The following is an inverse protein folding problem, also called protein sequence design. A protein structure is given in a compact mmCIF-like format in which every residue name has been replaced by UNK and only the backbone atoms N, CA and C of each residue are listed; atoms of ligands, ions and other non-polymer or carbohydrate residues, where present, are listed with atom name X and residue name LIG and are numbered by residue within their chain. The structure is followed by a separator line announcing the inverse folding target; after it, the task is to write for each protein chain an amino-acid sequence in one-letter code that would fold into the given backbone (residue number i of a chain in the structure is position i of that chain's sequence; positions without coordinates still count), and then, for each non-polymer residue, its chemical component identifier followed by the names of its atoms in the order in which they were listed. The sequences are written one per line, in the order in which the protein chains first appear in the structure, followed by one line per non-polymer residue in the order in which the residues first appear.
data_IF_629243195443
#
_entry.id   IF_629243195443
#
_cell.length_a   1.000
_cell.length_b   1.000
_cell.length_c   1.000
_cell.angle_alpha   90.00
_cell.angle_beta   90.00
_cell.angle_gamma   90.00
#
_symmetry.space_group_name_H-M   'P 1'
#
loop_
_entity.id
_entity.type
_entity.pdbx_description
1 polymer ?
#
# COMPACT_ATOMS: atom_id res chain seq x y z
N UNK A 1 -43.57 -2.98 23.55
CA UNK A 1 -42.72 -4.05 22.82
C UNK A 1 -41.70 -3.32 22.39
N UNK A 2 -40.40 -3.94 23.11
CA UNK A 2 -39.15 -3.36 22.75
C UNK A 2 -38.14 -4.28 22.04
N UNK A 3 -37.95 -4.42 20.92
CA UNK A 3 -36.41 -4.68 20.81
C UNK A 3 -35.86 -4.04 19.32
N UNK A 4 -34.84 -3.25 19.41
CA UNK A 4 -34.54 -2.57 18.46
C UNK A 4 -32.75 -3.67 18.34
N UNK A 5 -32.88 -4.62 17.34
CA UNK A 5 -31.69 -5.25 16.94
C UNK A 5 -30.91 -4.41 15.97
N UNK A 6 -29.66 -3.63 16.94
CA UNK A 6 -28.73 -2.55 16.27
C UNK A 6 -27.43 -4.27 15.49
N UNK A 7 -27.80 -4.87 14.36
CA UNK A 7 -26.45 -5.03 14.10
C UNK A 7 -25.56 -4.09 13.53
N UNK A 8 -24.47 -4.13 15.30
CA UNK A 8 -22.91 -3.04 14.75
C UNK A 8 -22.42 -4.14 13.86
N UNK A 9 -21.91 -3.89 12.26
CA UNK A 9 -20.38 -4.97 12.20
C UNK A 9 -19.30 -3.92 12.91
N UNK A 10 -18.64 -5.27 13.52
CA UNK A 10 -17.40 -4.72 13.99
C UNK A 10 -16.21 -4.54 13.21
N UNK A 11 -15.56 -3.70 13.15
CA UNK A 11 -14.93 -3.39 12.44
C UNK A 11 -13.70 -4.18 12.94
N UNK A 12 -12.72 -4.46 12.50
CA UNK A 12 -11.45 -5.20 13.22
C UNK A 12 -10.58 -4.22 13.37
N UNK A 13 -10.79 -3.82 14.29
CA UNK A 13 -9.79 -2.80 14.83
C UNK A 13 -8.36 -2.96 15.51
N UNK A 14 -7.25 -2.91 14.54
CA UNK A 14 -6.04 -3.67 15.05
C UNK A 14 -5.66 -2.87 16.56
N UNK A 15 -5.46 -4.07 17.67
CA UNK A 15 -5.31 -3.89 18.67
C UNK A 15 -3.91 -2.72 19.34
N UNK A 16 -3.96 -1.87 19.88
CA UNK A 16 -2.85 -0.99 19.98
C UNK A 16 -1.59 -1.34 20.46
N UNK A 17 -1.40 -2.48 20.76
CA UNK A 17 0.00 -3.23 20.76
C UNK A 17 0.24 -3.78 19.97
N UNK A 18 -0.11 -4.41 18.87
CA UNK A 18 0.37 -4.50 17.41
C UNK A 18 0.57 -3.34 16.66
N UNK A 19 -0.23 -2.08 17.00
CA UNK A 19 0.42 -1.36 15.93
C UNK A 19 1.64 -0.90 16.37
N UNK A 20 1.68 -0.85 18.06
CA UNK A 20 2.83 -0.13 18.57
C UNK A 20 4.30 -0.85 17.94
N UNK A 21 4.03 -2.54 17.83
CA UNK A 21 5.27 -3.58 17.67
C UNK A 21 5.53 -3.33 16.24
N UNK A 22 4.52 -3.10 15.31
CA UNK A 22 4.83 -2.86 13.55
C UNK A 22 5.34 -1.27 13.76
N UNK A 23 4.79 -0.06 14.29
CA UNK A 23 5.17 1.38 14.01
C UNK A 23 7.15 0.97 14.99
N UNK A 24 7.57 0.13 15.52
CA UNK A 24 8.69 -0.12 16.10
C UNK A 24 9.36 -0.75 14.82
N UNK A 25 9.04 -1.87 14.26
CA UNK A 25 9.96 -2.71 13.24
C UNK A 25 9.92 -1.56 11.80
N UNK A 26 9.10 -1.01 11.65
CA UNK A 26 9.77 0.06 10.63
C UNK A 26 10.64 1.05 11.12
N UNK A 27 10.36 1.74 12.16
CA UNK A 27 11.57 2.30 12.97
C UNK A 27 13.07 1.55 12.65
N UNK A 28 13.32 0.53 12.85
CA UNK A 28 14.48 -0.28 13.33
C UNK A 28 14.69 -0.35 11.88
N UNK A 29 14.06 -0.80 10.82
CA UNK A 29 14.38 -0.96 9.54
C UNK A 29 15.24 0.38 8.87
N UNK A 30 14.18 1.74 9.23
CA UNK A 30 14.91 2.56 8.62
C UNK A 30 15.94 3.42 9.38
N UNK A 31 16.30 2.92 10.24
CA UNK A 31 17.29 2.96 11.21
C UNK A 31 18.64 2.41 10.49
N UNK A 32 18.43 1.55 10.49
CA UNK A 32 19.82 0.62 10.05
C UNK A 32 18.97 -0.05 8.59
N UNK A 33 18.41 1.12 7.77
CA UNK A 33 18.51 0.70 6.72
C UNK A 33 19.88 0.37 5.32
N UNK A 34 21.33 0.60 5.63
CA UNK A 34 22.18 0.27 5.19
C UNK A 34 22.55 -1.12 5.63
N UNK A 35 22.14 -2.08 6.38
CA UNK A 35 21.72 -3.15 6.49
C UNK A 35 21.35 -4.33 5.90
N UNK A 36 20.25 -3.30 5.14
CA UNK A 36 19.25 -3.94 4.20
C UNK A 36 19.08 -4.05 3.08
N UNK A 37 20.51 -4.57 2.12
CA UNK A 37 21.46 -4.01 0.97
C UNK A 37 20.61 -4.56 0.00
N UNK A 38 19.64 -5.65 0.31
CA UNK A 38 18.82 -6.53 -0.86
C UNK A 38 17.29 -5.78 -0.80
N UNK A 39 17.08 -4.62 -0.20
CA UNK A 39 15.55 -3.80 -0.42
C UNK A 39 16.39 -2.46 -1.34
N UNK A 40 17.43 -2.46 -1.10
CA UNK A 40 17.95 -1.08 -1.33
C UNK A 40 18.11 -1.21 -2.99
N UNK A 41 17.43 -0.22 -3.73
CA UNK A 41 17.35 0.41 -5.05
C UNK A 41 17.77 1.69 -5.41
N UNK A 42 18.91 1.52 -6.19
CA UNK A 42 19.11 3.13 -6.87
C UNK A 42 18.41 3.56 -7.67
N UNK A 43 16.97 3.14 -8.42
CA UNK A 43 16.14 3.19 -9.36
C UNK A 43 14.92 2.87 -9.22
N UNK A 44 14.28 3.21 -9.56
CA UNK A 44 12.59 2.96 -9.88
C UNK A 44 12.31 1.63 -10.16
N UNK A 45 11.81 1.09 -9.21
CA UNK A 45 11.20 -0.42 -10.00
C UNK A 45 10.20 -0.59 -10.31
N UNK A 46 9.72 -0.75 -11.43
CA UNK A 46 8.79 -0.90 -12.40
C UNK A 46 7.47 -1.78 -12.02
N UNK A 47 6.50 -1.64 -11.41
CA UNK A 47 5.32 -2.90 -10.73
C UNK A 47 5.95 -3.58 -10.19
N UNK A 48 6.16 -3.17 -8.68
CA UNK A 48 6.63 -4.19 -7.85
C UNK A 48 5.58 -4.93 -7.10
N UNK A 49 5.60 -6.36 -7.28
CA UNK A 49 4.92 -7.33 -7.07
C UNK A 49 4.81 -7.11 -5.85
N UNK A 50 4.09 -7.45 -5.31
CA UNK A 50 2.68 -7.72 -3.97
C UNK A 50 3.68 -8.12 -2.86
N UNK A 51 4.25 -7.75 -1.66
CA UNK A 51 5.21 -8.58 -0.85
C UNK A 51 6.14 -7.38 -1.20
N UNK A 52 6.61 -6.50 -2.03
CA UNK A 52 7.92 -6.37 -2.35
C UNK A 52 8.00 -5.10 -1.00
N UNK A 53 9.34 -5.46 -0.45
CA UNK A 53 9.54 -4.10 0.35
C UNK A 53 10.64 -3.45 -0.44
N UNK A 54 11.34 -2.41 -0.21
CA UNK A 54 12.26 -1.18 -0.97
C UNK A 54 12.56 -0.22 -0.69
N UNK A 55 13.86 0.29 -0.27
CA UNK A 55 14.53 1.62 0.38
C UNK A 55 15.19 2.21 -0.56
N UNK A 56 14.46 3.47 -0.74
CA UNK A 56 15.30 4.31 -1.70
C UNK A 56 15.68 5.76 -0.99
N UNK A 57 17.04 6.47 -2.07
CA UNK A 57 16.72 7.83 -1.22
C UNK A 57 16.11 8.75 -2.41
N UNK A 58 15.43 9.29 -1.50
CA UNK A 58 14.17 10.16 -2.16
C UNK A 58 14.80 11.50 -2.98
N UNK A 59 16.05 11.91 -2.36
CA UNK A 59 16.95 12.98 -3.24
C UNK A 59 17.95 12.42 -4.67
N UNK A 60 17.94 11.06 -5.07
CA UNK A 60 17.88 10.02 -5.93
C UNK A 60 16.56 9.65 -6.88
N UNK A 61 15.54 8.74 -6.65
CA UNK A 61 14.92 8.04 -7.05
C UNK A 61 13.68 8.73 -6.66
N UNK A 62 13.21 8.94 -7.96
CA UNK A 62 11.94 9.26 -7.91
C UNK A 62 10.57 7.87 -8.13
N UNK A 63 10.58 7.33 -6.69
CA UNK A 63 10.24 6.23 -6.35
C UNK A 63 8.40 5.86 -7.01
N UNK A 64 8.26 7.21 -6.42
CA UNK A 64 6.38 7.54 -6.67
C UNK A 64 6.32 7.08 -8.36
N UNK A 65 7.36 7.32 -9.59
CA UNK A 65 7.21 6.43 -10.56
C UNK A 65 7.11 5.15 -10.93
N UNK A 66 6.50 4.46 -10.32
CA UNK A 66 6.76 3.18 -10.22
C UNK A 66 5.59 2.34 -11.70
N UNK A 67 4.90 3.00 -12.09
CA UNK A 67 4.14 2.58 -13.38
C UNK A 67 2.68 1.63 -12.97
N UNK A 68 2.27 2.27 -11.58
CA UNK A 68 0.93 1.49 -11.22
C UNK A 68 0.24 2.58 -11.72
N UNK A 69 -1.25 2.69 -11.86
CA UNK A 69 -2.43 3.65 -11.58
C UNK A 69 -2.89 3.31 -10.11
N UNK A 70 -2.54 4.80 -9.78
CA UNK A 70 -3.15 4.73 -8.19
C UNK A 70 -4.48 5.62 -8.49
N UNK A 71 -5.16 5.83 -7.25
CA UNK A 71 -6.45 6.19 -7.34
C UNK A 71 -6.16 7.86 -7.10
N UNK A 72 -7.03 8.52 -7.93
CA UNK A 72 -6.62 9.51 -7.89
C UNK A 72 -7.92 10.31 -7.04
N UNK A 73 -7.70 11.56 -6.57
CA UNK A 73 -8.82 12.68 -5.84
C UNK A 73 -9.65 13.20 -6.93
N UNK A 74 -10.85 13.56 -6.40
CA UNK A 74 -12.27 13.80 -7.03
C UNK A 74 -11.79 14.62 -8.09
N UNK A 75 -11.04 15.03 -8.04
CA UNK A 75 -10.21 16.45 -9.53
C UNK A 75 -9.78 15.40 -10.20
N UNK A 76 -9.43 14.20 -10.19
CA UNK A 76 -8.83 13.35 -11.05
C UNK A 76 -7.35 13.62 -11.35
N UNK A 77 -6.76 15.05 -10.85
CA UNK A 77 -5.51 15.31 -10.84
C UNK A 77 -4.13 14.90 -10.57
N UNK A 78 -4.62 14.73 -8.82
CA UNK A 78 -3.52 14.27 -7.75
C UNK A 78 -4.12 12.83 -7.38
N UNK A 79 -2.99 12.11 -7.00
CA UNK A 79 -3.29 10.95 -6.46
C UNK A 79 -3.63 10.73 -5.00
N UNK A 80 -4.67 10.39 -4.43
CA UNK A 80 -4.98 10.06 -3.52
C UNK A 80 -4.31 9.59 -2.22
N UNK A 81 -3.58 10.37 -1.51
CA UNK A 81 -2.64 10.30 -0.67
C UNK A 81 -3.49 10.06 0.73
N UNK A 82 -3.67 8.70 1.83
CA UNK A 82 -3.56 9.14 3.24
C UNK A 82 -2.62 8.99 3.87
N UNK A 83 -2.64 10.10 4.76
CA UNK A 83 -1.39 10.25 5.50
C UNK A 83 -1.48 9.80 7.18
N UNK A 84 -0.63 9.62 7.66
CA UNK A 84 -0.76 9.32 9.15
C UNK A 84 0.94 9.91 9.65
N UNK A 85 1.12 10.04 10.91
CA UNK A 85 2.28 10.11 11.45
C UNK A 85 2.29 8.62 12.92
N UNK A 86 3.73 7.85 12.75
CA UNK A 86 3.08 6.87 13.61
C UNK A 86 3.93 7.11 14.98
N UNK A 87 4.17 6.23 16.01
CA UNK A 87 4.83 6.58 17.26
C UNK A 87 5.41 5.16 17.37
N UNK A 88 6.40 5.54 18.11
CA UNK A 88 7.49 4.60 18.56
C UNK A 88 7.72 5.15 19.94
N UNK A 89 7.10 4.35 21.14
CA UNK A 89 7.02 4.38 22.30
C UNK A 89 6.07 5.81 22.93
N UNK A 90 5.23 5.80 22.11
CA UNK A 90 4.67 7.18 22.36
C UNK A 90 5.24 8.39 21.62
N UNK A 91 6.29 8.55 20.93
CA UNK A 91 7.00 9.69 20.35
C UNK A 91 6.83 9.75 18.22
N UNK A 92 5.87 10.46 18.02
CA UNK A 92 5.95 10.54 16.36
C UNK A 92 7.51 10.57 15.93
N UNK A 93 7.77 9.70 15.03
CA UNK A 93 8.82 9.70 14.89
C UNK A 93 8.77 9.34 13.38
N UNK A 94 7.99 8.63 12.56
CA UNK A 94 7.73 8.20 11.45
C UNK A 94 6.59 8.81 10.59
N UNK A 95 7.06 9.30 9.45
CA UNK A 95 5.79 9.84 8.51
C UNK A 95 5.73 8.40 7.55
N UNK A 96 3.91 8.29 7.87
CA UNK A 96 3.23 7.11 6.55
C UNK A 96 2.56 7.67 5.49
N UNK A 97 2.65 7.36 4.74
CA UNK A 97 1.89 7.66 3.28
C UNK A 97 1.15 6.66 2.38
N UNK A 98 -0.30 6.31 2.55
CA UNK A 98 -0.47 5.35 2.10
C UNK A 98 -1.80 5.42 0.97
N UNK A 99 -1.72 4.71 -0.09
CA UNK A 99 -2.00 4.65 -1.46
C UNK A 99 -2.57 3.52 -2.19
N UNK A 100 -4.00 3.76 -2.71
CA UNK A 100 -4.81 2.58 -3.03
C UNK A 100 -4.89 2.29 -4.68
N UNK A 101 -4.49 1.26 -5.32
CA UNK A 101 -4.41 0.75 -6.48
C UNK A 101 -5.73 1.67 -7.12
N UNK A 102 -6.04 1.98 -8.34
CA UNK A 102 -7.10 2.66 -8.64
C UNK A 102 -7.49 1.43 -9.74
N UNK A 103 -7.54 0.07 -9.94
CA UNK A 103 -7.70 -1.19 -10.53
C UNK A 103 -8.10 -1.95 -10.01
N UNK A 104 -6.92 -2.67 -8.82
CA UNK A 104 -7.54 -3.49 -7.23
C UNK A 104 -7.26 -2.77 -6.02
N UNK A 105 -8.86 -2.46 -5.19
CA UNK A 105 -8.62 -1.75 -4.36
C UNK A 105 -7.81 -1.84 -3.02
N UNK A 106 -7.61 -3.47 -2.80
CA UNK A 106 -6.97 -4.20 -2.02
C UNK A 106 -5.19 -4.69 -2.03
N UNK A 107 -4.89 -3.98 -3.36
CA UNK A 107 -3.22 -3.19 -3.47
C UNK A 107 -3.04 -2.25 -2.97
N UNK A 108 -1.99 -2.29 -2.29
CA UNK A 108 -1.31 -0.76 -2.03
C UNK A 108 0.05 -0.65 -2.39
N UNK A 109 0.73 1.07 -1.85
CA UNK A 109 1.80 1.52 -1.68
C UNK A 109 1.39 2.35 -0.29
N UNK A 110 3.05 1.20 0.23
CA UNK A 110 2.99 1.96 1.55
C UNK A 110 4.65 2.51 1.85
N UNK A 111 4.18 4.04 2.16
CA UNK A 111 6.01 4.60 2.66
C UNK A 111 5.92 5.29 3.34
N UNK A 112 7.03 4.98 4.30
CA UNK A 112 7.33 5.44 5.90
C UNK A 112 8.44 5.72 5.24
N UNK A 113 9.04 7.41 6.09
CA UNK A 113 10.46 7.42 6.34
C UNK A 113 10.31 8.45 7.80
N UNK A 114 11.46 8.64 8.87
CA UNK A 114 12.00 8.91 9.65
C UNK A 114 12.06 10.59 9.50
N UNK A 115 11.36 11.34 10.55
CA UNK A 115 11.04 12.85 10.63
C UNK A 115 12.03 13.60 11.00
N UNK A 116 12.99 12.68 11.21
CA UNK A 116 14.60 13.54 11.66
C UNK A 116 15.51 13.00 10.32
N UNK A 117 15.19 12.08 9.76
CA UNK A 117 16.05 11.57 8.76
C UNK A 117 14.77 11.18 7.20
N UNK A 118 13.88 12.36 6.43
CA UNK A 118 13.53 12.04 5.41
C UNK A 118 13.79 11.76 4.27
N UNK A 119 14.78 11.28 3.91
CA UNK A 119 16.06 11.12 2.66
C UNK A 119 15.98 9.87 2.50
N UNK A 120 15.26 8.53 3.55
CA UNK A 120 15.02 7.33 2.99
C UNK A 120 14.17 7.19 3.03
N UNK A 121 13.37 6.27 2.21
CA UNK A 121 12.05 6.25 2.10
C UNK A 121 11.75 4.54 2.37
N UNK A 122 11.53 3.60 3.17
CA UNK A 122 10.79 2.39 3.19
C UNK A 122 9.46 2.64 2.12
N UNK A 123 9.14 1.65 0.88
CA UNK A 123 7.82 1.34 -0.19
C UNK A 123 8.07 -0.21 0.37
N UNK A 124 6.97 0.03 0.74
CA UNK A 124 5.96 -1.54 0.72
C UNK A 124 5.03 -1.77 -0.31
N UNK A 125 5.01 -2.51 -1.08
CA UNK A 125 3.85 -3.03 -2.18
C UNK A 125 2.92 -4.57 -1.81
N UNK A 126 1.81 -4.34 -1.29
CA UNK A 126 0.72 -5.06 -0.53
C UNK A 126 -0.87 -5.36 -0.96
N UNK A 127 -1.08 -6.45 -1.86
CA UNK A 127 -2.07 -6.48 -1.72
C UNK A 127 -2.53 -7.65 -0.79
N UNK A 128 -3.77 -6.95 0.40
CA UNK A 128 -4.58 -7.12 1.68
C UNK A 128 -5.76 -8.04 1.36
N UNK A 129 -6.33 -8.77 1.25
CA UNK A 129 -7.26 -9.58 1.05
C UNK A 129 -8.36 -9.11 1.72
N UNK A 130 -9.72 -9.13 1.94
CA UNK A 130 -10.72 -8.29 2.86
C UNK A 130 -10.44 -9.53 3.80
N UNK A 131 -11.17 -9.43 5.29
CA UNK A 131 -11.17 -10.33 5.80
C UNK A 131 -12.82 -11.39 5.48
N UNK A 132 -13.61 -10.52 5.04
CA UNK A 132 -14.78 -11.44 4.33
C UNK A 132 -14.21 -11.57 2.63
N UNK A 133 -14.01 -12.63 2.27
CA UNK A 133 -14.11 -12.90 1.09
C UNK A 133 -15.53 -12.64 0.26
N UNK A 134 -16.02 -12.83 1.05
CA UNK A 134 -17.34 -12.48 0.09
C UNK A 134 -17.84 -11.08 -0.57
N UNK A 135 -17.12 -9.71 -0.25
CA UNK A 135 -17.09 -8.59 -0.16
C UNK A 135 -16.45 -8.68 -2.24
N UNK A 136 -15.42 -9.50 -2.29
CA UNK A 136 -14.78 -9.38 -3.85
C UNK A 136 -15.47 -9.56 -4.41
N UNK A 137 -16.46 -10.77 -4.67
CA UNK A 137 -17.71 -11.42 -5.43
C UNK A 137 -19.24 -9.59 -5.99
N UNK A 138 -18.88 -9.00 -4.56
CA UNK A 138 -19.96 -7.55 -4.54
C UNK A 138 -19.04 -6.83 -5.50
N UNK A 139 -17.54 -6.74 -5.29
CA UNK A 139 -16.61 -5.44 -6.24
C UNK A 139 -16.26 -5.74 -7.37
N UNK A 140 -16.85 -6.88 -7.84
CA UNK A 140 -16.26 -7.64 -8.89
C UNK A 140 -17.27 -7.20 -10.30
N UNK A 141 -18.50 -6.39 -10.20
CA UNK A 141 -19.12 -5.57 -11.39
C UNK A 141 -18.64 -4.11 -11.63
N UNK A 142 -18.10 -3.57 -10.25
CA UNK A 142 -17.72 -2.40 -9.63
C UNK A 142 -16.38 -1.84 -10.01
N UNK A 143 -15.13 -2.74 -10.18
CA UNK A 143 -13.97 -2.85 -10.62
C UNK A 143 -13.89 -1.47 -11.64
N UNK A 144 -15.26 -1.98 -13.11
CA UNK A 144 -15.24 -1.15 -13.87
C UNK A 144 -15.70 0.57 -13.30
N UNK A 145 -14.98 1.92 -13.63
CA UNK A 145 -15.63 2.89 -14.11
C UNK A 145 -15.30 4.29 -13.05
N UNK A 146 -14.63 3.88 -11.82
CA UNK A 146 -14.20 5.78 -11.34
C UNK A 146 -13.22 5.78 -11.27
N UNK A 147 -12.47 5.52 -11.84
CA UNK A 147 -10.81 6.26 -11.94
C UNK A 147 -10.55 5.86 -13.46
N UNK A 148 -10.38 7.34 -14.13
CA UNK A 148 -10.75 7.54 -15.46
C UNK A 148 -11.32 7.05 -16.11
N UNK A 149 -12.02 7.88 -17.51
CA UNK A 149 -13.09 7.31 -18.59
C UNK A 149 -11.52 6.71 -19.66
N UNK A 150 -10.43 5.99 -18.90
CA UNK A 150 -9.85 4.75 -20.02
C UNK A 150 -10.38 3.85 -20.23
N UNK A 151 -10.69 3.20 -21.34
CA UNK A 151 -10.85 2.38 -22.08
C UNK A 151 -9.38 1.51 -22.03
N UNK A 152 -9.28 0.59 -21.24
CA UNK A 152 -8.36 -0.41 -20.78
C UNK A 152 -8.20 -1.39 -21.89
N UNK A 153 -6.97 -1.88 -22.93
CA UNK A 153 -6.85 -3.15 -23.53
C UNK A 153 -6.76 -4.03 -22.68
N UNK A 154 -6.82 -5.21 -22.87
CA UNK A 154 -7.19 -6.58 -22.26
C UNK A 154 -5.33 -6.70 -21.48
N UNK A 155 -4.18 -6.62 -22.61
CA UNK A 155 -2.63 -6.47 -22.03
C UNK A 155 -2.38 -5.50 -21.22
N UNK A 156 -3.39 -4.31 -21.15
CA UNK A 156 -2.48 -3.45 -20.08
C UNK A 156 -2.79 -3.07 -18.94
N UNK A 157 -4.61 -4.02 -18.73
CA UNK A 157 -4.74 -4.52 -17.59
C UNK A 157 -4.36 -5.75 -16.84
N UNK A 158 -3.86 -6.56 -17.58
CA UNK A 158 -3.46 -7.78 -17.02
C UNK A 158 -1.62 -7.57 -16.56
N UNK A 159 -1.18 -6.70 -17.39
CA UNK A 159 0.37 -5.67 -16.93
C UNK A 159 0.37 -5.01 -15.86
N UNK A 160 -1.14 -4.57 -15.22
CA UNK A 160 -1.10 -3.92 -14.25
C UNK A 160 -1.23 -5.07 -13.07
N UNK A 161 -1.92 -5.80 -13.35
CA UNK A 161 -2.46 -7.24 -12.21
C UNK A 161 -1.97 -7.87 -11.58
N UNK A 162 -1.29 -8.51 -12.69
CA UNK A 162 -0.22 -9.25 -12.38
C UNK A 162 0.58 -9.43 -11.86
N UNK A 163 1.50 -8.76 -11.26
CA UNK A 163 2.50 -8.02 -10.17
C UNK A 163 1.99 -8.03 -8.83
N UNK A 164 0.25 -7.68 -8.64
CA UNK A 164 -0.43 -7.82 -7.64
C UNK A 164 -0.75 -9.00 -6.79
N UNK A 165 -0.85 -9.95 -7.53
CA UNK A 165 -1.46 -11.32 -6.98
C UNK A 165 -0.31 -12.48 -7.02
N UNK A 166 0.86 -12.11 -7.78
CA UNK A 166 2.04 -13.27 -7.66
C UNK A 166 3.45 -12.77 -6.15
N UNK A 167 3.70 -13.89 -5.40
CA UNK A 167 4.86 -13.35 -4.49
C UNK A 167 5.59 -14.73 -5.71
N UNK A 168 6.79 -15.08 -5.29
CA UNK A 168 7.52 -15.79 -6.26
C UNK A 168 7.58 -17.50 -5.94
N UNK A 169 6.47 -18.03 -4.87
CA UNK A 169 6.35 -19.36 -4.49
C UNK A 169 5.05 -19.99 -5.60
N UNK A 170 4.55 -19.39 -6.31
CA UNK A 170 3.62 -20.11 -7.39
C UNK A 170 4.41 -20.84 -8.54
N UNK A 171 4.41 -22.03 -8.99
CA UNK A 171 5.26 -22.04 -10.28
C UNK A 171 3.97 -21.57 -11.31
N UNK A 172 4.65 -21.28 -12.15
CA UNK A 172 3.59 -21.18 -13.44
C UNK A 172 3.26 -22.82 -14.22
N UNK A 173 1.96 -22.51 -13.72
CA UNK A 173 1.28 -24.04 -13.74
C UNK A 173 0.45 -23.93 -15.49
#
# INVERSE_FOLDING_TARGET
MEKADGNVKATKTMKPAKLDQLDTEIAAILISFDRHSEWQSKEVKIRPKSGSMLLYSRKKVRYRRDGYCWKKRKDGKTTREDHMKLKVQGTECIYGCYVHSAILPTFHRRCYWLLQNPDIVLVHYLNVPYPDDNKLAVITPSLALWADKKEWTKDELVSQLKPMFYSEDEPER
#
